data_IF_803703187331
#
_entry.id   IF_803703187331
#
_cell.length_a   1.000
_cell.length_b   1.000
_cell.length_c   1.000
_cell.angle_alpha   90.00
_cell.angle_beta   90.00
_cell.angle_gamma   90.00
#
_symmetry.space_group_name_H-M   'P 1'
#
loop_
_entity.id
_entity.type
_entity.pdbx_description
1 polymer ?
#
# COMPACT_ATOMS: atom_id res chain seq x y z
N UNK A 1 -4.03 -9.80 -1.31
CA UNK A 1 -5.23 -9.87 -0.15
C UNK A 1 -6.60 -9.78 -0.09
N UNK A 2 -7.26 -10.72 -0.34
CA UNK A 2 -9.37 -10.68 -0.50
C UNK A 2 -9.41 -10.75 1.08
N UNK A 3 -10.16 -9.50 0.90
CA UNK A 3 -11.09 -9.01 2.79
C UNK A 3 -11.98 -9.28 2.42
N UNK A 4 -12.90 -10.49 3.24
CA UNK A 4 -14.14 -10.79 3.56
C UNK A 4 -14.52 -10.40 5.19
N UNK A 5 -15.54 -9.94 5.15
CA UNK A 5 -16.28 -9.44 6.62
C UNK A 5 -16.42 -10.18 7.43
N UNK A 6 -15.57 -10.07 8.25
CA UNK A 6 -14.81 -11.23 9.27
C UNK A 6 -16.43 -11.03 9.98
N UNK A 7 -17.32 -11.84 10.40
CA UNK A 7 -18.82 -12.12 11.19
C UNK A 7 -17.61 -12.90 12.21
N UNK A 8 -16.95 -12.21 13.32
CA UNK A 8 -17.05 -12.50 14.24
C UNK A 8 -18.30 -14.15 15.18
N UNK A 9 -17.98 -14.98 14.92
CA UNK A 9 -19.04 -15.91 16.13
C UNK A 9 -17.68 -16.22 17.41
N UNK A 10 -18.11 -15.86 18.87
CA UNK A 10 -17.62 -16.53 20.01
C UNK A 10 -17.99 -17.91 19.86
N UNK A 11 -17.21 -18.34 19.18
CA UNK A 11 -17.14 -20.04 19.95
C UNK A 11 -15.91 -19.99 21.14
N UNK A 12 -17.14 -20.48 22.03
CA UNK A 12 -16.48 -20.68 23.33
C UNK A 12 -16.07 -21.93 23.14
N UNK A 13 -14.69 -22.77 23.24
CA UNK A 13 -14.59 -23.65 23.56
C UNK A 13 -13.42 -23.93 24.97
N UNK A 14 -14.06 -24.15 25.83
CA UNK A 14 -12.96 -24.77 27.13
C UNK A 14 -12.20 -26.21 26.78
N UNK A 15 -10.70 -25.87 27.25
CA UNK A 15 -10.48 -27.30 27.74
C UNK A 15 -9.10 -27.47 27.16
N UNK A 16 -7.55 -27.41 27.98
CA UNK A 16 -7.13 -28.46 28.30
C UNK A 16 -5.57 -28.91 27.82
N UNK A 17 -5.19 -28.45 28.30
CA UNK A 17 -2.97 -28.32 28.57
C UNK A 17 -2.81 -29.47 28.14
N UNK A 18 -1.70 -29.91 27.09
CA UNK A 18 -0.70 -30.18 27.10
C UNK A 18 0.27 -30.38 26.60
N UNK A 19 1.41 -30.39 27.32
CA UNK A 19 2.63 -29.82 26.82
C UNK A 19 3.35 -30.95 25.39
N UNK A 20 3.18 -31.12 24.27
CA UNK A 20 4.02 -31.29 23.20
C UNK A 20 4.66 -30.16 22.77
N UNK A 21 6.04 -30.49 22.44
CA UNK A 21 7.25 -29.98 21.36
C UNK A 21 6.62 -29.57 20.52
N UNK A 22 5.98 -28.21 20.31
CA UNK A 22 6.17 -27.79 18.87
C UNK A 22 7.27 -27.63 18.22
N UNK A 23 7.44 -28.45 16.99
CA UNK A 23 8.50 -28.31 16.21
C UNK A 23 7.55 -27.05 15.47
N UNK A 24 8.58 -25.94 15.79
CA UNK A 24 8.35 -24.85 14.85
C UNK A 24 8.59 -25.05 13.17
N UNK A 25 7.56 -26.11 12.39
CA UNK A 25 7.93 -26.12 11.17
C UNK A 25 7.54 -24.80 10.67
N UNK A 26 8.95 -24.75 10.32
CA UNK A 26 9.40 -23.39 9.14
C UNK A 26 8.35 -23.29 8.09
N UNK A 27 6.76 -22.87 8.57
CA UNK A 27 6.29 -22.43 7.07
C UNK A 27 6.98 -21.70 5.91
N UNK A 28 7.54 -22.83 4.46
CA UNK A 28 7.85 -22.08 3.43
C UNK A 28 7.12 -20.98 3.12
N UNK A 29 8.43 -19.99 3.89
CA UNK A 29 7.87 -18.56 3.31
C UNK A 29 8.20 -18.49 1.96
N UNK A 30 7.54 -19.04 0.83
CA UNK A 30 7.96 -18.77 -0.75
C UNK A 30 7.96 -17.68 -1.09
N UNK A 31 9.31 -17.29 -1.03
CA UNK A 31 10.02 -15.80 -0.95
C UNK A 31 9.77 -15.66 -2.31
N UNK A 32 9.16 -14.84 -2.62
CA UNK A 32 8.97 -14.31 -3.99
C UNK A 32 10.40 -13.36 -4.44
N UNK A 33 10.72 -12.30 -3.88
CA UNK A 33 12.25 -11.59 -3.60
C UNK A 33 12.51 -11.18 -2.26
N UNK A 34 13.87 -11.05 -2.45
CA UNK A 34 14.52 -10.18 -1.06
C UNK A 34 15.48 -9.83 -1.64
N UNK A 35 16.21 -8.41 -0.75
CA UNK A 35 17.23 -7.86 -1.34
C UNK A 35 17.67 -6.84 -0.05
N UNK A 36 18.87 -5.76 -0.22
CA UNK A 36 19.05 -5.08 0.27
C UNK A 36 18.87 -3.57 -0.11
N UNK A 37 18.56 -2.19 0.67
CA UNK A 37 18.74 -1.32 -0.55
C UNK A 37 19.29 -0.18 1.11
N UNK A 38 20.77 -0.10 1.23
CA UNK A 38 20.89 0.91 2.70
C UNK A 38 20.98 -0.09 4.19
N UNK A 39 20.45 0.49 4.86
CA UNK A 39 20.24 -0.61 5.93
C UNK A 39 18.64 -1.26 5.71
N UNK A 40 18.24 -0.71 4.74
CA UNK A 40 16.79 -1.54 4.47
C UNK A 40 17.07 -3.14 4.33
N UNK A 41 16.56 -3.91 4.89
CA UNK A 41 16.18 -5.27 4.57
C UNK A 41 14.66 -5.26 3.80
N UNK A 42 14.60 -5.92 2.74
CA UNK A 42 13.06 -5.71 2.01
C UNK A 42 12.84 -7.24 1.58
N UNK A 43 12.19 -7.60 1.87
CA UNK A 43 11.47 -9.55 1.98
C UNK A 43 9.75 -9.06 0.98
N UNK A 44 9.98 -10.15 0.31
CA UNK A 44 8.71 -10.15 -0.11
C UNK A 44 8.11 -11.49 -0.38
N UNK A 45 6.92 -11.43 -0.20
CA UNK A 45 6.28 -13.15 -0.03
C UNK A 45 4.90 -12.78 -1.06
N UNK A 46 4.26 -14.37 -1.06
CA UNK A 46 2.95 -14.44 -1.57
C UNK A 46 1.83 -12.92 -0.78
N UNK A 47 2.22 -13.29 0.35
CA UNK A 47 1.26 -12.81 1.75
C UNK A 47 1.56 -10.99 2.26
N UNK A 48 2.69 -10.36 1.85
CA UNK A 48 3.43 -9.21 2.32
C UNK A 48 4.38 -9.02 1.64
N UNK A 49 4.86 -7.99 1.45
CA UNK A 49 5.96 -6.97 0.79
C UNK A 49 6.37 -6.30 2.67
N UNK A 50 7.29 -6.70 3.35
CA UNK A 50 8.06 -5.95 4.40
C UNK A 50 9.36 -5.19 4.11
N UNK A 51 9.76 -4.53 5.17
CA UNK A 51 11.35 -3.69 4.99
C UNK A 51 11.13 -3.63 6.98
N UNK A 52 12.71 -4.44 6.70
CA UNK A 52 13.18 -4.34 8.40
C UNK A 52 14.22 -3.49 8.23
N UNK A 53 14.84 -2.70 9.12
CA UNK A 53 16.15 -2.35 9.61
C UNK A 53 16.28 -2.70 11.21
N UNK A 54 17.82 -3.73 11.66
CA UNK A 54 17.80 -4.09 12.77
C UNK A 54 17.14 -4.96 13.16
N UNK A 55 16.42 -5.79 13.00
CA UNK A 55 15.32 -6.76 12.93
C UNK A 55 14.04 -5.96 13.54
N UNK A 56 13.44 -5.11 13.10
CA UNK A 56 12.71 -4.01 13.42
C UNK A 56 12.02 -4.26 12.04
N UNK A 57 11.08 -4.31 12.10
CA UNK A 57 10.02 -4.31 10.90
C UNK A 57 9.40 -2.84 11.00
N UNK A 58 9.54 -1.84 9.84
CA UNK A 58 9.58 -0.63 9.77
C UNK A 58 8.11 -0.46 8.26
N UNK A 59 7.88 -1.37 7.80
CA UNK A 59 6.74 -1.39 6.63
C UNK A 59 6.67 -2.68 6.55
N UNK A 60 5.06 -2.96 6.37
CA UNK A 60 3.85 -3.92 6.06
C UNK A 60 3.24 -3.37 4.76
N UNK A 61 3.40 -4.10 3.40
CA UNK A 61 2.28 -3.46 2.44
C UNK A 61 0.45 -4.08 3.47
N UNK A 62 0.63 -5.43 3.76
CA UNK A 62 -0.71 -5.73 4.53
C UNK A 62 -1.27 -5.10 5.58
N UNK A 63 -0.08 -4.63 6.45
CA UNK A 63 -0.40 -3.71 7.37
C UNK A 63 -1.00 -2.53 6.70
N UNK A 64 -0.42 -1.63 6.03
CA UNK A 64 -1.03 -0.78 5.50
C UNK A 64 -1.87 -1.08 4.57
N UNK A 65 -2.05 -1.82 3.83
CA UNK A 65 -3.98 -1.88 3.42
C UNK A 65 -5.26 -2.30 4.46
N UNK A 66 -4.55 -2.78 5.42
CA UNK A 66 -5.55 -3.41 6.55
C UNK A 66 -5.88 -1.55 7.00
N UNK A 67 -4.59 -0.74 7.45
CA UNK A 67 -5.45 -0.01 8.24
C UNK A 67 -6.00 0.97 6.59
N UNK A 68 -5.45 1.63 5.67
CA UNK A 68 -6.53 1.77 4.58
C UNK A 68 -8.03 1.51 5.02
N UNK A 69 -7.98 -0.12 4.97
CA UNK A 69 -9.79 -0.87 4.42
C UNK A 69 -10.12 -0.22 6.14
N UNK A 70 -9.60 0.06 7.06
CA UNK A 70 -10.38 0.08 8.76
C UNK A 70 -10.61 1.57 8.45
N UNK A 71 -9.92 2.96 7.54
CA UNK A 71 -10.06 3.66 8.06
C UNK A 71 -11.66 4.14 6.74
N UNK A 72 -11.77 3.81 5.07
CA UNK A 72 -12.61 3.54 4.52
C UNK A 72 -13.75 2.88 4.58
N UNK A 73 -13.90 1.73 5.23
CA UNK A 73 -14.54 1.51 5.15
C UNK A 73 -15.77 0.40 6.26
N UNK A 74 -15.09 0.73 7.53
CA UNK A 74 -15.27 0.54 8.96
C UNK A 74 -15.46 1.29 9.79
N UNK A 75 -15.63 3.06 9.58
CA UNK A 75 -15.97 4.03 9.88
C UNK A 75 -17.53 4.08 10.10
N UNK A 76 -18.67 3.48 9.39
CA UNK A 76 -19.72 4.01 8.69
C UNK A 76 -20.73 2.70 9.43
N UNK A 77 -21.86 3.04 9.88
CA UNK A 77 -22.92 2.03 10.83
C UNK A 77 -23.52 1.58 9.62
N UNK A 78 -23.41 0.99 8.48
CA UNK A 78 -24.10 0.76 7.09
C UNK A 78 -22.92 -0.11 6.53
N UNK A 79 -23.25 -1.96 7.21
CA UNK A 79 -22.59 -2.68 6.72
C UNK A 79 -23.37 -3.17 5.19
N UNK A 80 -22.89 -2.51 4.29
CA UNK A 80 -22.97 -3.41 2.41
C UNK A 80 -22.13 -4.44 2.59
N UNK A 81 -22.57 -5.73 2.43
CA UNK A 81 -21.59 -6.78 2.15
C UNK A 81 -20.86 -6.75 1.23
N UNK A 82 -19.71 -6.05 0.76
CA UNK A 82 -18.23 -5.80 -0.12
C UNK A 82 -17.63 -6.81 0.03
N UNK A 83 -17.49 -7.23 -0.94
CA UNK A 83 -15.90 -8.42 -1.34
C UNK A 83 -14.53 -7.04 -1.95
N UNK A 84 -13.92 -7.23 -1.43
CA UNK A 84 -12.71 -6.35 -0.95
C UNK A 84 -11.23 -6.59 -1.25
N UNK A 85 -10.74 -6.63 -2.88
CA UNK A 85 -9.26 -7.05 -2.87
C UNK A 85 -8.07 -6.35 -3.18
N UNK A 86 -7.49 -6.22 -2.53
CA UNK A 86 -5.59 -5.61 -2.96
C UNK A 86 -4.74 -6.24 -3.49
N UNK A 87 -3.89 -5.98 -4.60
CA UNK A 87 -2.45 -6.91 -4.85
C UNK A 87 -1.60 -5.97 -5.02
N UNK A 88 -0.57 -5.93 -3.77
CA UNK A 88 0.71 -5.36 -4.30
C UNK A 88 1.33 -5.99 -5.40
N UNK A 89 2.34 -5.31 -5.55
CA UNK A 89 3.68 -5.88 -6.53
C UNK A 89 5.20 -4.36 -5.88
N UNK A 90 5.72 -4.94 -5.75
CA UNK A 90 6.86 -4.40 -5.86
C UNK A 90 7.67 -4.13 -6.95
N UNK A 91 7.96 -2.66 -7.19
CA UNK A 91 8.47 -2.72 -9.16
C UNK A 91 10.02 -2.24 -8.79
N UNK A 92 10.26 -1.25 -7.83
CA UNK A 92 11.86 -0.94 -7.22
C UNK A 92 12.16 -0.52 -6.07
N UNK A 93 13.21 -0.53 -5.75
CA UNK A 93 13.95 -0.15 -4.33
C UNK A 93 14.82 0.99 -4.38
N UNK A 94 14.86 1.78 -3.98
CA UNK A 94 15.85 2.76 -4.10
C UNK A 94 16.30 3.42 -2.82
N UNK A 95 17.22 3.64 -1.70
CA UNK A 95 17.44 3.73 -0.49
C UNK A 95 16.11 3.21 0.10
N UNK A 96 15.67 4.36 0.62
CA UNK A 96 14.56 3.94 1.71
C UNK A 96 13.43 3.96 0.81
N UNK A 97 12.89 4.50 -0.57
CA UNK A 97 11.88 4.11 -1.39
C UNK A 97 11.67 3.40 -1.53
N UNK A 98 10.34 2.69 -2.10
CA UNK A 98 10.27 1.19 -2.59
C UNK A 98 8.90 2.03 -3.35
N UNK A 99 8.89 1.90 -4.68
CA UNK A 99 7.68 2.12 -5.73
C UNK A 99 6.89 0.58 -5.50
N UNK A 100 5.70 0.72 -5.57
CA UNK A 100 4.71 -0.03 -5.42
C UNK A 100 3.63 -0.21 -6.49
N UNK A 101 3.36 -1.25 -7.10
CA UNK A 101 2.37 -1.65 -7.81
C UNK A 101 0.76 -1.78 -7.53
N UNK A 102 -0.18 -1.47 -7.25
CA UNK A 102 -0.91 -1.78 -6.72
C UNK A 102 -2.32 -1.73 -7.28
N UNK A 103 -2.93 -2.90 -7.13
CA UNK A 103 -4.40 -2.81 -7.92
C UNK A 103 -5.47 -3.65 -7.05
N UNK A 104 -6.58 -2.76 -6.91
CA UNK A 104 -7.88 -2.89 -6.12
C UNK A 104 -8.77 -3.44 -6.72
N UNK A 105 -9.85 -4.10 -6.36
CA UNK A 105 -10.76 -4.53 -6.72
C UNK A 105 -12.08 -4.64 -5.58
N UNK A 106 -13.37 -3.83 -5.85
CA UNK A 106 -14.24 -3.54 -5.20
C UNK A 106 -15.65 -3.85 -6.29
N UNK A 107 -16.58 -4.61 -5.14
CA UNK A 107 -17.93 -5.60 -5.72
C UNK A 107 -18.77 -5.55 -4.02
N UNK A 108 -19.54 -4.94 -4.45
CA UNK A 108 -20.78 -4.71 -3.35
C UNK A 108 -22.05 -5.28 -3.68
N UNK A 109 -22.76 -5.72 -2.77
CA UNK A 109 -23.98 -6.60 -3.10
C UNK A 109 -25.17 -5.46 -3.50
N UNK A 110 -25.96 -5.78 -4.38
CA UNK A 110 -27.04 -5.09 -4.76
C UNK A 110 -26.73 -3.24 -5.34
N UNK A 111 -25.98 -3.22 -5.94
CA UNK A 111 -24.82 -1.84 -5.84
C UNK A 111 -24.29 -1.74 -7.60
N UNK A 112 -23.61 -0.91 -8.41
CA UNK A 112 -23.33 -0.90 -9.12
C UNK A 112 -22.47 -1.58 -9.86
N UNK A 113 -21.93 -1.99 -11.43
CA UNK A 113 -20.76 -3.06 -11.37
C UNK A 113 -19.37 -3.22 -10.47
N UNK A 114 -18.76 -3.73 -10.63
CA UNK A 114 -17.54 -4.08 -9.85
C UNK A 114 -17.22 -3.06 -10.49
N UNK A 115 -16.13 -2.34 -9.13
CA UNK A 115 -14.72 -0.91 -9.66
C UNK A 115 -13.34 -2.29 -9.65
N UNK A 116 -12.49 -1.38 -10.32
CA UNK A 116 -11.17 -1.95 -10.51
C UNK A 116 -10.38 -0.47 -10.53
N UNK A 117 -9.21 -0.71 -9.69
CA UNK A 117 -8.05 0.60 -10.05
C UNK A 117 -7.11 -0.18 -9.82
N UNK A 118 -5.48 0.67 -10.40
CA UNK A 118 -4.32 0.38 -10.49
C UNK A 118 -3.84 1.66 -10.39
N UNK A 119 -3.05 1.81 -9.59
CA UNK A 119 -2.15 2.63 -8.95
C UNK A 119 -0.95 2.64 -8.99
N UNK A 120 0.08 3.43 -9.43
CA UNK A 120 1.88 3.39 -8.90
C UNK A 120 2.09 4.25 -7.79
N UNK A 121 2.11 4.30 -6.68
CA UNK A 121 3.13 4.99 -5.70
C UNK A 121 4.10 4.62 -4.95
N UNK A 122 5.14 5.92 -4.95
CA UNK A 122 6.28 5.50 -4.33
C UNK A 122 6.11 6.13 -2.55
N UNK A 123 6.40 5.19 -1.96
CA UNK A 123 6.48 5.13 -0.69
C UNK A 123 7.82 4.76 -0.04
N UNK A 124 7.91 5.67 1.18
CA UNK A 124 8.90 5.55 2.14
C UNK A 124 8.93 4.73 3.41
N UNK A 125 9.51 3.54 2.95
CA UNK A 125 9.74 1.85 3.78
C UNK A 125 10.32 2.83 4.94
N UNK A 126 10.87 3.53 5.34
CA UNK A 126 11.47 4.60 7.01
C UNK A 126 10.60 4.39 7.75
N UNK A 127 9.41 5.33 7.04
CA UNK A 127 8.52 5.97 7.62
C UNK A 127 7.02 5.20 7.97
N UNK A 128 7.00 3.99 7.73
CA UNK A 128 6.07 3.54 7.89
C UNK A 128 5.07 3.15 6.58
N UNK A 129 5.68 3.66 5.44
CA UNK A 129 5.05 3.55 3.89
C UNK A 129 4.64 5.02 3.71
N UNK A 130 5.09 5.61 4.31
CA UNK A 130 4.47 7.67 4.08
C UNK A 130 4.67 7.48 2.83
N UNK A 131 3.04 8.08 1.76
CA UNK A 131 2.93 8.08 0.58
C UNK A 131 4.84 9.55 0.20
N UNK A 132 5.14 9.29 -1.21
CA UNK A 132 5.95 10.32 -1.46
C UNK A 132 5.97 11.51 -2.64
N UNK A 133 6.32 12.65 -2.47
CA UNK A 133 5.40 13.41 -2.92
C UNK A 133 6.58 14.03 -4.21
N UNK A 134 6.66 14.51 -4.85
CA UNK A 134 7.94 15.58 -6.14
C UNK A 134 8.26 16.46 -5.10
N UNK A 135 7.46 17.08 -4.27
CA UNK A 135 8.14 18.24 -3.77
C UNK A 135 8.86 17.73 -2.53
N UNK A 136 8.75 16.05 -1.99
CA UNK A 136 9.71 15.81 -1.42
C UNK A 136 11.15 15.78 -1.64
N UNK A 137 11.39 16.24 -2.93
CA UNK A 137 12.93 15.95 -4.03
C UNK A 137 13.07 17.34 -4.06
N UNK A 138 12.08 18.37 -4.49
CA UNK A 138 12.65 19.52 -5.40
C UNK A 138 11.83 20.33 -5.30
N UNK A 139 12.26 21.66 -5.66
CA UNK A 139 11.41 22.84 -4.69
C UNK A 139 10.05 23.25 -5.64
N UNK A 140 8.76 23.83 -5.66
CA UNK A 140 7.97 23.96 -5.66
C UNK A 140 7.89 24.66 -6.47
N UNK A 141 8.60 25.54 -6.73
CA UNK A 141 9.29 26.51 -7.81
C UNK A 141 10.00 25.84 -9.05
N UNK A 142 10.38 24.90 -8.82
CA UNK A 142 11.67 23.77 -9.93
C UNK A 142 10.58 22.67 -10.59
N UNK A 143 9.81 22.36 -10.03
CA UNK A 143 8.62 21.12 -10.38
C UNK A 143 7.59 22.30 -11.04
N UNK A 144 7.57 23.74 -10.88
CA UNK A 144 6.39 24.54 -11.65
C UNK A 144 6.78 24.91 -13.02
N UNK A 145 8.06 25.30 -12.75
CA UNK A 145 9.35 26.20 -13.97
C UNK A 145 9.28 24.81 -15.10
N UNK A 146 9.68 23.42 -14.40
CA UNK A 146 9.37 22.33 -15.41
C UNK A 146 8.16 21.96 -15.74
N UNK A 147 6.95 21.73 -14.89
CA UNK A 147 5.82 22.06 -15.65
C UNK A 147 5.50 23.11 -16.91
N UNK A 148 5.59 24.26 -16.78
CA UNK A 148 5.21 25.40 -17.53
C UNK A 148 6.19 25.23 -19.01
N UNK A 149 7.64 24.49 -18.38
CA UNK A 149 8.33 24.36 -19.71
C UNK A 149 7.66 23.21 -20.54
N UNK A 150 7.02 22.69 -19.86
CA UNK A 150 6.48 21.26 -21.21
C UNK A 150 5.15 21.83 -21.99
N UNK A 151 5.66 21.30 -23.19
CA UNK A 151 4.49 21.87 -24.40
C UNK A 151 3.28 21.17 -24.53
N UNK A 152 2.88 20.31 -23.68
CA UNK A 152 1.54 20.20 -23.49
C UNK A 152 0.77 20.86 -22.85
N UNK A 153 1.29 21.26 -21.64
CA UNK A 153 1.24 22.32 -20.71
C UNK A 153 1.07 24.12 -21.32
N UNK A 154 2.01 24.09 -22.13
CA UNK A 154 1.84 25.19 -22.72
C UNK A 154 0.72 25.30 -23.48
N UNK A 155 0.66 24.29 -24.03
CA UNK A 155 -0.86 24.27 -25.42
C UNK A 155 -1.86 24.38 -24.56
N UNK A 156 -2.28 23.81 -23.87
CA UNK A 156 -3.19 24.02 -22.41
C UNK A 156 -3.56 25.03 -22.04
N UNK A 157 -2.17 26.05 -21.31
CA UNK A 157 -2.26 26.89 -21.09
C UNK A 157 -2.74 28.31 -21.74
N UNK A 158 -2.50 27.64 -23.61
CA UNK A 158 -2.24 28.97 -24.06
C UNK A 158 -3.54 30.11 -24.18
N UNK A 159 -4.60 29.51 -23.76
CA UNK A 159 -5.75 30.29 -23.39
C UNK A 159 -5.77 30.50 -22.61
N UNK A 160 -5.43 30.64 -21.14
CA UNK A 160 -5.36 31.15 -20.00
C UNK A 160 -4.73 32.70 -20.01
N UNK A 161 -5.55 33.67 -18.99
CA UNK A 161 -4.64 34.97 -19.44
C UNK A 161 -3.89 35.20 -18.29
N UNK A 162 -4.00 33.87 -16.89
CA UNK A 162 -2.89 34.18 -15.92
C UNK A 162 -1.97 32.50 -15.68
N UNK A 163 -0.70 32.55 -16.14
CA UNK A 163 -0.07 31.55 -15.81
C UNK A 163 -0.32 30.80 -14.30
N UNK A 164 -0.36 30.06 -14.14
CA UNK A 164 -0.02 29.42 -12.64
C UNK A 164 1.54 29.88 -11.86
N UNK A 165 0.98 30.65 -10.75
CA UNK A 165 2.14 30.90 -10.31
C UNK A 165 2.40 30.17 -8.86
N UNK A 166 1.74 29.50 -8.39
CA UNK A 166 1.92 28.27 -7.76
C UNK A 166 1.45 26.51 -8.32
N UNK A 167 2.12 25.45 -7.48
CA UNK A 167 1.30 24.41 -7.94
C UNK A 167 0.09 24.12 -7.24
#
# INVERSE_FOLDING_TARGET
MTYNNIKAKPSIFAGVCLLCFSHVAPGVDKTIWQGQSGDLNIHWTKTDITATQDGKKLFSARALAQKDFQADFLTGNEAIDCEYQRKFRLLSVVGNIGNLGESEYVKCQGTAPPSSETRLTAVDFAKGGKLVKLTDFFAESDILKALLADNLLKNALAHSKTPPSTL
#
